data_IF_622476911468
#
_entry.id   IF_622476911468
#
_cell.length_a   1.000
_cell.length_b   1.000
_cell.length_c   1.000
_cell.angle_alpha   90.00
_cell.angle_beta   90.00
_cell.angle_gamma   90.00
#
_symmetry.space_group_name_H-M   'P 1'
#
loop_
_entity.id
_entity.type
_entity.pdbx_description
1 polymer ?
#
# COMPACT_ATOMS: atom_id res chain seq x y z
N UNK A 1 -10.72 14.34 21.31
CA UNK A 1 -10.12 14.64 20.21
C UNK A 1 -8.67 14.82 20.42
N UNK A 2 -8.81 16.60 20.53
CA UNK A 2 -7.31 17.09 21.07
C UNK A 2 -6.68 16.23 21.51
N UNK A 3 -7.43 15.46 22.66
CA UNK A 3 -6.40 15.01 23.81
C UNK A 3 -5.42 14.07 22.91
N UNK A 4 -6.33 13.08 22.12
CA UNK A 4 -6.02 11.98 21.96
C UNK A 4 -4.51 12.13 20.46
N UNK A 5 -5.08 13.16 19.76
CA UNK A 5 -3.74 13.80 18.84
C UNK A 5 -2.75 14.20 19.33
N UNK A 6 -2.64 15.22 20.41
CA UNK A 6 -1.99 15.77 21.19
C UNK A 6 -1.25 14.84 22.43
N UNK A 7 -2.50 13.82 22.66
CA UNK A 7 -1.49 12.46 23.43
C UNK A 7 -0.33 11.76 22.19
N UNK A 8 -1.21 11.29 21.49
CA UNK A 8 -0.54 10.81 20.27
C UNK A 8 1.02 11.52 19.99
N UNK A 9 0.71 12.84 19.80
CA UNK A 9 2.04 13.91 19.69
C UNK A 9 2.69 13.80 20.62
N UNK A 10 1.84 14.17 22.26
CA UNK A 10 3.07 13.83 23.50
C UNK A 10 3.94 12.26 23.51
N UNK A 11 3.16 11.69 22.66
CA UNK A 11 3.75 10.11 23.04
C UNK A 11 4.77 9.77 21.77
N UNK A 12 5.30 11.38 20.92
CA UNK A 12 6.22 10.65 19.73
C UNK A 12 6.14 9.96 18.72
N UNK A 13 4.37 9.09 18.54
CA UNK A 13 3.74 8.01 17.85
C UNK A 13 2.66 8.67 16.90
N UNK A 14 3.03 9.79 15.95
CA UNK A 14 2.57 10.14 14.62
C UNK A 14 2.45 8.84 13.69
N UNK A 15 1.34 7.67 13.62
CA UNK A 15 1.69 6.54 12.86
C UNK A 15 0.28 7.24 11.75
N UNK A 16 1.20 6.62 10.62
CA UNK A 16 0.09 6.94 9.84
C UNK A 16 -1.04 5.62 9.28
N UNK A 17 -1.86 5.17 10.67
CA UNK A 17 -2.80 4.87 10.37
C UNK A 17 -3.63 4.99 11.40
N UNK A 18 -4.80 5.06 10.89
CA UNK A 18 -6.03 5.29 11.65
C UNK A 18 -5.89 5.12 12.75
N UNK A 19 -5.77 5.07 14.45
CA UNK A 19 -6.65 4.09 15.13
C UNK A 19 -7.91 3.99 15.48
N UNK A 20 -8.69 3.08 16.08
CA UNK A 20 -10.06 2.80 16.35
C UNK A 20 -10.61 4.29 17.51
N UNK A 21 -11.67 4.96 17.21
CA UNK A 21 -12.59 5.61 17.98
C UNK A 21 -11.51 7.08 17.36
N UNK A 22 -11.23 6.95 16.37
CA UNK A 22 -10.42 8.60 15.73
C UNK A 22 -12.01 9.21 14.34
N UNK A 23 -12.41 8.08 13.41
CA UNK A 23 -13.47 8.60 13.23
C UNK A 23 -14.93 7.97 13.16
N UNK A 24 -15.60 8.72 13.15
CA UNK A 24 -17.27 8.47 13.05
C UNK A 24 -17.74 6.49 12.61
N UNK A 25 -18.15 6.67 13.13
CA UNK A 25 -18.61 4.96 12.48
C UNK A 25 -19.12 4.86 11.46
N UNK A 26 -19.86 6.15 10.75
CA UNK A 26 -20.35 6.04 9.51
C UNK A 26 -18.85 6.06 8.08
N UNK A 27 -17.45 6.48 8.69
CA UNK A 27 -16.67 6.42 8.14
C UNK A 27 -15.80 4.97 8.01
N UNK A 28 -15.92 4.49 9.40
CA UNK A 28 -16.00 2.90 8.77
C UNK A 28 -15.97 1.86 8.20
N UNK A 29 -17.86 2.13 8.54
CA UNK A 29 -18.44 1.72 7.26
C UNK A 29 -18.16 1.53 5.82
N UNK A 30 -18.19 2.81 5.31
CA UNK A 30 -17.36 3.11 4.13
C UNK A 30 -16.37 2.94 3.91
N UNK A 31 -15.30 2.94 4.90
CA UNK A 31 -14.01 1.87 4.57
C UNK A 31 -13.84 0.58 4.11
N UNK A 32 -14.88 -0.17 5.43
CA UNK A 32 -15.20 -1.49 4.60
C UNK A 32 -16.08 -1.78 3.50
N UNK A 33 -16.86 -0.86 3.16
CA UNK A 33 -17.74 -1.36 1.93
C UNK A 33 -16.82 -1.14 0.78
N UNK A 34 -15.96 -0.12 1.05
CA UNK A 34 -15.07 0.28 -0.27
C UNK A 34 -13.53 -0.59 -0.47
N UNK A 35 -13.12 -1.09 0.73
CA UNK A 35 -11.79 -1.70 1.04
C UNK A 35 -12.57 -3.50 0.34
N UNK A 36 -13.54 -3.91 0.69
CA UNK A 36 -14.62 -5.36 0.94
C UNK A 36 -14.72 -5.30 -0.85
N UNK A 37 -15.26 -4.35 -1.77
CA UNK A 37 -15.81 -3.84 -3.42
C UNK A 37 -13.89 -3.94 -3.61
N UNK A 38 -13.12 -3.22 -3.56
CA UNK A 38 -11.84 -3.31 -3.95
C UNK A 38 -11.06 -4.76 -3.72
N UNK A 39 -11.31 -5.18 -2.58
CA UNK A 39 -10.87 -6.75 -2.20
C UNK A 39 -11.63 -7.35 -3.56
N UNK A 40 -12.54 -7.92 -3.30
CA UNK A 40 -13.67 -8.89 -4.21
C UNK A 40 -13.07 -8.75 -5.40
N UNK A 41 -12.95 -7.17 -6.26
CA UNK A 41 -12.68 -6.98 -7.60
C UNK A 41 -10.84 -7.55 -7.65
N UNK A 42 -10.04 -7.25 -6.74
CA UNK A 42 -9.05 -7.48 -6.72
C UNK A 42 -9.05 -9.38 -7.03
N UNK A 43 -9.43 -10.25 -6.17
CA UNK A 43 -10.13 -11.50 -6.27
C UNK A 43 -10.31 -12.18 -7.41
N UNK A 44 -11.23 -11.17 -8.08
CA UNK A 44 -11.90 -11.99 -9.06
C UNK A 44 -10.90 -11.34 -10.28
N UNK A 45 -10.14 -10.23 -10.39
CA UNK A 45 -9.20 -10.01 -11.26
C UNK A 45 -8.38 -11.42 -11.48
N UNK A 46 -7.35 -11.65 -10.58
CA UNK A 46 -6.76 -12.60 -9.87
C UNK A 46 -6.76 -13.89 -10.45
N UNK A 47 -8.26 -14.03 -10.26
CA UNK A 47 -8.66 -15.63 -10.16
C UNK A 47 -9.42 -15.62 -11.97
N UNK A 48 -9.11 -14.37 -12.71
CA UNK A 48 -9.31 -14.66 -14.58
C UNK A 48 -8.07 -14.63 -15.19
N UNK A 49 -7.25 -14.02 -14.20
CA UNK A 49 -5.84 -13.62 -14.54
C UNK A 49 -5.23 -15.08 -14.78
N UNK A 50 -4.73 -16.26 -13.63
CA UNK A 50 -3.93 -17.04 -13.59
C UNK A 50 -5.25 -18.36 -14.18
N UNK A 51 -3.88 -19.24 -14.59
CA UNK A 51 -4.87 -20.51 -15.24
C UNK A 51 -4.61 -21.46 -13.43
N UNK A 52 -3.42 -21.47 -12.71
CA UNK A 52 -3.43 -21.62 -11.80
C UNK A 52 -3.31 -20.86 -10.50
N UNK A 53 -4.47 -20.48 -9.43
CA UNK A 53 -4.49 -19.22 -8.58
C UNK A 53 -4.04 -20.08 -7.55
N UNK A 54 -3.40 -21.05 -7.31
CA UNK A 54 -2.36 -21.50 -6.12
C UNK A 54 -1.25 -21.34 -6.34
N UNK A 55 -0.78 -21.24 -7.86
CA UNK A 55 0.86 -21.05 -8.03
C UNK A 55 1.00 -19.51 -7.36
N UNK A 56 0.09 -18.36 -7.39
CA UNK A 56 0.64 -16.88 -6.55
C UNK A 56 1.03 -17.24 -5.22
N UNK A 57 -0.24 -17.93 -4.52
CA UNK A 57 -0.16 -17.78 -3.26
C UNK A 57 1.29 -17.91 -2.48
N UNK A 58 2.40 -18.66 -2.72
CA UNK A 58 3.49 -18.40 -2.08
C UNK A 58 4.60 -17.29 -1.71
N UNK A 59 3.90 -16.35 -3.15
CA UNK A 59 4.92 -14.90 -3.63
C UNK A 59 3.64 -14.48 -2.78
N UNK A 60 2.28 -14.41 -2.74
CA UNK A 60 1.27 -13.40 -1.69
C UNK A 60 2.22 -13.64 -0.55
N UNK A 61 1.75 -14.31 -0.12
CA UNK A 61 2.07 -14.85 1.70
C UNK A 61 3.89 -14.12 1.88
N UNK A 62 4.41 -14.53 1.30
CA UNK A 62 6.32 -13.88 1.19
C UNK A 62 6.30 -12.29 1.19
N UNK A 63 5.39 -11.74 -0.02
CA UNK A 63 5.41 -10.47 -0.11
C UNK A 63 4.54 -9.76 0.83
N UNK A 64 3.51 -10.51 1.79
CA UNK A 64 2.34 -9.74 2.99
C UNK A 64 3.57 -10.11 3.76
N UNK A 65 4.31 -11.21 4.08
CA UNK A 65 5.05 -11.11 5.35
C UNK A 65 6.41 -10.09 5.07
N UNK A 66 6.78 -9.56 4.20
CA UNK A 66 7.88 -8.79 4.18
C UNK A 66 7.58 -7.47 4.35
N UNK A 67 6.38 -7.56 3.21
CA UNK A 67 5.11 -5.67 3.87
C UNK A 67 4.90 -5.93 5.49
N UNK A 68 4.17 -7.20 6.37
CA UNK A 68 4.05 -6.76 7.39
C UNK A 68 5.41 -6.47 8.48
N UNK A 69 6.32 -7.27 8.25
CA UNK A 69 7.71 -7.30 9.04
C UNK A 69 8.31 -6.13 8.68
N UNK A 70 8.58 -5.86 7.37
CA UNK A 70 9.28 -4.19 7.16
C UNK A 70 8.17 -2.98 8.10
N UNK A 71 7.10 -3.15 8.00
CA UNK A 71 6.12 -2.00 8.78
C UNK A 71 5.77 -2.51 10.38
N UNK A 72 6.99 -3.39 11.09
CA UNK A 72 7.06 -3.53 12.55
C UNK A 72 8.69 -2.76 12.91
N UNK A 73 9.69 -2.17 11.73
CA UNK A 73 10.38 -1.55 12.43
C UNK A 73 10.14 0.36 11.98
N UNK A 74 9.99 0.47 12.60
CA UNK A 74 9.94 2.10 13.25
C UNK A 74 10.99 3.13 13.07
N UNK A 75 10.75 4.05 12.45
CA UNK A 75 12.48 5.09 12.36
C UNK A 75 11.91 6.47 13.32
N UNK A 76 12.11 6.60 14.21
CA UNK A 76 11.83 8.13 14.66
C UNK A 76 12.47 9.31 13.98
N UNK A 77 11.29 9.69 13.59
CA UNK A 77 11.57 10.87 12.73
C UNK A 77 10.86 12.54 13.57
N UNK A 78 11.20 12.58 14.42
CA UNK A 78 10.39 13.71 15.21
C UNK A 78 9.64 14.99 14.31
N UNK A 79 8.40 15.18 14.22
CA UNK A 79 7.54 15.21 15.24
C UNK A 79 6.97 13.70 15.09
N UNK A 80 7.26 12.85 14.24
CA UNK A 80 6.13 11.95 14.00
C UNK A 80 7.27 10.21 13.92
N UNK A 81 6.98 9.56 13.99
CA UNK A 81 7.59 8.21 13.25
C UNK A 81 6.87 7.49 12.26
N UNK A 82 7.79 7.11 11.28
CA UNK A 82 7.37 6.48 10.08
C UNK A 82 7.94 5.03 10.00
N UNK A 83 7.88 3.94 9.43
CA UNK A 83 7.41 3.27 9.39
C UNK A 83 7.93 2.54 7.37
N UNK A 84 8.40 1.72 6.58
CA UNK A 84 8.62 1.31 5.95
C UNK A 84 7.08 0.40 5.11
N UNK A 85 6.30 0.70 4.17
CA UNK A 85 5.45 0.16 3.65
C UNK A 85 5.29 -0.28 2.36
N UNK A 86 6.46 0.07 1.12
CA UNK A 86 6.95 -0.92 0.13
C UNK A 86 5.71 -1.05 -0.53
N UNK A 87 4.93 0.02 -0.53
CA UNK A 87 3.05 0.20 -1.52
C UNK A 87 3.24 0.13 -2.83
N UNK A 88 4.63 0.91 -3.48
CA UNK A 88 4.79 0.58 -5.04
C UNK A 88 5.65 -1.11 -4.92
N UNK A 89 6.14 -0.89 -4.35
CA UNK A 89 7.11 -2.80 -4.39
C UNK A 89 5.70 -3.68 -4.52
N UNK A 90 5.12 -3.36 -3.64
CA UNK A 90 3.71 -4.32 -3.68
C UNK A 90 2.60 -4.78 -4.81
N UNK A 91 2.40 -3.16 -5.26
CA UNK A 91 1.85 -3.09 -6.56
C UNK A 91 2.78 -3.42 -7.57
N UNK A 92 3.87 -3.30 -7.83
CA UNK A 92 4.50 -3.59 -8.94
C UNK A 92 4.44 -5.32 -8.92
N UNK A 93 5.14 -6.13 -7.97
CA UNK A 93 5.58 -7.36 -8.12
C UNK A 93 4.11 -8.05 -7.66
N UNK A 94 2.96 -7.44 -7.01
CA UNK A 94 1.79 -8.65 -7.00
C UNK A 94 0.25 -7.75 -8.09
N UNK A 95 0.53 -6.59 -8.94
CA UNK A 95 -0.28 -6.39 -9.34
C UNK A 95 -2.27 -6.47 -8.47
N UNK A 96 -2.72 -7.02 -9.07
CA UNK A 96 -3.68 -6.95 -8.41
C UNK A 96 -3.99 -7.54 -6.67
N UNK A 97 -3.41 -8.56 -6.26
CA UNK A 97 -2.75 -9.26 -4.95
C UNK A 97 -2.29 -7.98 -4.19
N UNK A 98 -1.76 -7.02 -4.81
CA UNK A 98 -1.77 -5.89 -3.63
C UNK A 98 -2.77 -5.92 -2.22
N UNK A 99 -3.87 -5.59 -2.85
CA UNK A 99 -5.40 -5.30 -1.95
C UNK A 99 -5.04 -6.59 -1.15
N UNK A 100 -4.77 -7.77 -1.27
CA UNK A 100 -5.04 -8.94 -0.54
C UNK A 100 -3.63 -8.35 0.76
N UNK A 101 -2.58 -8.65 0.10
CA UNK A 101 -1.33 -8.88 0.76
C UNK A 101 -1.32 -7.47 2.13
N UNK A 102 -1.95 -6.38 1.69
CA UNK A 102 -2.14 -5.21 1.94
C UNK A 102 -3.59 -5.18 3.29
N UNK A 103 -4.40 -5.64 3.09
CA UNK A 103 -5.31 -6.55 3.87
C UNK A 103 -4.98 -7.25 5.36
N UNK A 104 -4.62 -7.96 4.68
CA UNK A 104 -3.79 -9.31 5.16
C UNK A 104 -3.12 -8.33 6.39
N UNK A 105 -1.59 -8.06 6.28
CA UNK A 105 -0.95 -7.29 6.42
C UNK A 105 -0.99 -6.45 7.52
N UNK A 106 -2.49 -5.62 7.26
CA UNK A 106 -3.05 -4.64 8.08
C UNK A 106 -3.42 -4.79 9.06
N UNK A 107 -4.73 -6.25 9.09
CA UNK A 107 -5.24 -7.26 9.88
C UNK A 107 -4.47 -7.24 10.89
N UNK A 108 -2.96 -8.09 10.67
CA UNK A 108 -1.87 -8.89 11.73
C UNK A 108 -1.80 -7.77 12.48
N UNK A 109 -0.81 -6.38 11.60
CA UNK A 109 -0.97 -5.15 12.52
C UNK A 109 -1.83 -5.07 13.69
N UNK A 110 -2.65 -4.81 13.27
CA UNK A 110 -3.99 -4.81 14.35
C UNK A 110 -4.32 -5.34 15.49
N UNK A 111 -4.11 -6.60 15.17
CA UNK A 111 -4.03 -7.82 15.84
C UNK A 111 -3.16 -8.00 17.00
N UNK A 112 -1.73 -8.13 16.34
CA UNK A 112 -0.45 -7.87 17.13
C UNK A 112 -0.16 -7.21 17.47
N UNK A 113 -0.29 -5.57 16.81
CA UNK A 113 0.97 -4.84 17.51
C UNK A 113 -0.33 -3.55 17.97
N UNK A 114 -1.80 -3.83 17.45
CA UNK A 114 -2.39 -2.78 18.05
C UNK A 114 -2.05 -1.39 16.89
N UNK A 115 -1.75 -1.41 15.91
CA UNK A 115 -1.60 -0.86 14.79
C UNK A 115 -2.89 -0.54 14.33
N UNK A 116 -3.12 1.03 13.69
CA UNK A 116 -4.47 1.18 13.50
C UNK A 116 -4.89 0.65 14.62
N UNK A 117 -6.62 0.15 13.89
CA UNK A 117 -7.72 -0.19 14.41
C UNK A 117 -8.38 -1.22 13.62
N UNK A 118 -9.19 -1.88 14.36
CA UNK A 118 -9.69 -3.69 13.76
C UNK A 118 -11.43 -1.86 12.93
N UNK A 119 -11.64 -1.73 13.67
CA UNK A 119 -12.91 -0.72 12.76
C UNK A 119 -12.52 -0.13 11.83
N UNK A 120 -11.46 0.35 12.20
CA UNK A 120 -10.89 1.58 10.92
C UNK A 120 -9.82 0.75 10.03
N UNK A 121 -9.51 -0.50 10.03
CA UNK A 121 -8.69 -1.32 9.34
C UNK A 121 -9.90 -1.34 7.65
N UNK A 122 -11.02 -1.21 7.54
CA UNK A 122 -11.49 -0.82 5.83
C UNK A 122 -10.73 0.50 5.52
N UNK A 123 -10.87 1.32 6.66
CA UNK A 123 -9.97 2.86 6.00
C UNK A 123 -8.78 2.64 5.83
N UNK A 124 -7.78 1.88 6.39
CA UNK A 124 -6.42 1.84 6.39
C UNK A 124 -6.33 1.24 5.16
N UNK A 125 -7.44 -0.11 4.71
CA UNK A 125 -6.98 -0.85 3.25
C UNK A 125 -6.83 -0.10 2.41
N UNK A 126 -8.08 0.69 2.43
CA UNK A 126 -8.38 1.76 0.83
C UNK A 126 -6.78 3.07 0.73
N UNK A 127 -6.37 3.59 2.01
CA UNK A 127 -5.24 4.34 2.08
C UNK A 127 -4.08 3.83 2.05
N UNK A 128 -3.94 2.57 1.84
CA UNK A 128 -2.49 1.72 1.61
C UNK A 128 -2.92 1.07 0.10
N UNK A 129 -3.67 0.66 0.12
CA UNK A 129 -4.28 -0.41 -1.38
C UNK A 129 -4.76 0.28 -2.61
N UNK A 130 -5.29 1.74 -2.74
CA UNK A 130 -5.12 2.64 -3.66
C UNK A 130 -3.89 2.94 -4.24
N UNK A 131 -3.30 3.09 -3.51
CA UNK A 131 -1.66 3.58 -4.15
C UNK A 131 -0.99 2.31 -4.73
N UNK A 132 -0.76 1.07 -3.80
CA UNK A 132 -0.75 -0.13 -4.52
C UNK A 132 -1.17 -0.13 -5.72
N UNK A 133 -2.62 -0.58 -5.46
CA UNK A 133 -3.24 -0.74 -6.93
C UNK A 133 -2.60 0.12 -8.41
N UNK A 134 -2.65 1.09 -8.08
CA UNK A 134 -2.29 2.55 -9.00
C UNK A 134 -1.42 2.22 -9.18
N UNK A 135 0.09 1.55 -8.50
CA UNK A 135 1.15 1.39 -8.86
C UNK A 135 1.58 0.38 -9.11
N UNK A 136 0.26 -0.59 -9.62
CA UNK A 136 0.86 -1.99 -10.50
C UNK A 136 -0.05 -1.54 -11.94
N UNK A 137 -1.04 -0.39 -11.84
CA UNK A 137 -1.53 -0.21 -13.45
C UNK A 137 -0.19 0.65 -14.11
N UNK A 138 0.28 2.06 -13.37
CA UNK A 138 0.82 2.85 -13.92
C UNK A 138 2.18 1.34 -14.05
N UNK A 139 2.79 0.83 -13.71
CA UNK A 139 3.89 -0.22 -14.06
C UNK A 139 3.57 -0.64 -15.16
N UNK A 140 2.36 -1.13 -15.35
CA UNK A 140 1.57 -2.37 -16.47
C UNK A 140 1.55 -1.67 -17.84
N UNK A 141 1.34 -0.22 -17.83
CA UNK A 141 1.09 0.64 -18.91
C UNK A 141 2.48 1.11 -19.36
N UNK A 142 3.39 1.02 -18.30
CA UNK A 142 4.51 1.99 -19.15
C UNK A 142 5.91 1.35 -19.07
N UNK A 143 6.02 -0.17 -18.42
CA UNK A 143 6.93 -0.74 -18.51
C UNK A 143 7.63 -1.34 -19.66
N UNK A 144 6.54 -1.78 -20.97
CA UNK A 144 7.29 -2.18 -22.24
C UNK A 144 7.27 -0.59 -22.59
N UNK A 145 7.08 0.18 -22.69
CA UNK A 145 7.89 1.44 -23.09
C UNK A 145 8.65 2.27 -22.80
N UNK A 146 8.98 2.10 -21.44
CA UNK A 146 10.23 2.70 -20.64
C UNK A 146 11.42 1.84 -21.35
N UNK A 147 12.87 2.95 -21.71
CA UNK A 147 13.77 2.57 -21.65
C UNK A 147 14.56 2.16 -20.86
N UNK A 148 15.42 1.31 -20.77
CA UNK A 148 16.23 0.52 -19.79
C UNK A 148 16.68 1.26 -18.61
N UNK A 149 16.96 2.88 -19.58
CA UNK A 149 17.87 3.76 -18.38
C UNK A 149 16.46 4.54 -18.13
N UNK A 150 15.92 4.60 -17.88
CA UNK A 150 13.79 4.83 -17.72
C UNK A 150 13.36 4.49 -16.36
N UNK A 151 13.93 2.54 -16.40
CA UNK A 151 13.18 1.73 -15.63
C UNK A 151 13.61 2.45 -13.89
N UNK A 152 14.74 2.93 -13.85
CA UNK A 152 15.15 3.32 -12.56
C UNK A 152 14.47 4.40 -11.84
N UNK A 153 13.97 5.32 -12.82
CA UNK A 153 13.25 6.47 -12.65
C UNK A 153 11.59 6.19 -12.46
N UNK A 154 11.28 5.16 -13.01
CA UNK A 154 9.93 4.73 -13.35
C UNK A 154 9.62 3.92 -11.70
N UNK A 155 10.99 3.00 -11.23
CA UNK A 155 10.83 2.77 -10.28
C UNK A 155 10.39 3.66 -8.98
N UNK A 156 11.36 4.35 -8.77
CA UNK A 156 11.36 5.62 -7.91
C UNK A 156 10.53 6.04 -7.62
N UNK A 157 9.61 6.50 -8.78
CA UNK A 157 8.33 7.78 -9.13
C UNK A 157 7.58 6.70 -8.25
N UNK A 158 7.24 5.38 -8.51
CA UNK A 158 5.99 4.24 -8.39
C UNK A 158 5.71 4.03 -6.93
N UNK A 159 7.18 4.03 -6.72
CA UNK A 159 7.66 3.62 -5.11
C UNK A 159 7.23 4.82 -3.84
N UNK A 160 7.97 6.28 -4.24
CA UNK A 160 7.64 7.47 -3.36
C UNK A 160 6.56 7.94 -4.19
N UNK A 161 5.73 8.02 -4.99
CA UNK A 161 4.88 8.41 -4.99
C UNK A 161 3.20 7.67 -4.49
N UNK A 162 3.61 6.18 -4.64
CA UNK A 162 2.95 5.13 -3.66
C UNK A 162 2.35 6.36 -2.32
N UNK A 163 3.43 6.13 -1.54
CA UNK A 163 3.86 6.65 -0.23
C UNK A 163 2.94 8.17 -0.31
N UNK A 164 3.52 9.10 -0.50
CA UNK A 164 2.65 10.37 -1.09
C UNK A 164 1.23 10.32 -1.32
N UNK A 165 0.76 9.26 -2.10
CA UNK A 165 -0.25 9.69 -2.23
C UNK A 165 -1.20 8.54 -0.89
N UNK A 166 -0.63 8.16 -0.66
CA UNK A 166 -1.48 7.52 0.67
C UNK A 166 -1.26 8.17 1.67
N UNK A 167 -0.01 9.24 2.08
CA UNK A 167 -0.02 10.09 3.22
C UNK A 167 -1.48 11.45 2.45
N UNK A 168 -1.49 11.77 1.03
CA UNK A 168 -2.46 12.51 0.63
C UNK A 168 -3.94 12.02 1.26
N UNK A 169 -4.45 10.54 1.13
CA UNK A 169 -5.69 10.23 1.14
C UNK A 169 -5.62 9.72 2.49
N UNK A 170 -4.85 9.60 3.22
CA UNK A 170 -4.80 9.96 4.98
C UNK A 170 -5.12 11.33 5.15
N UNK A 171 -4.39 12.12 4.85
CA UNK A 171 -5.32 13.47 5.06
C UNK A 171 -6.45 13.78 4.57
N UNK A 172 -6.89 13.31 3.45
CA UNK A 172 -8.48 14.04 3.02
C UNK A 172 -9.17 13.05 4.08
N UNK A 173 -9.10 11.50 4.53
CA UNK A 173 -10.02 10.68 5.17
C UNK A 173 -10.13 11.75 6.46
N UNK A 174 -8.91 12.29 6.98
CA UNK A 174 -9.04 13.10 8.53
C UNK A 174 -9.67 14.23 8.18
N UNK A 175 -9.53 15.20 7.42
CA UNK A 175 -10.05 16.40 6.85
C UNK A 175 -11.85 16.10 6.85
N UNK A 176 -11.97 15.20 5.80
CA UNK A 176 -13.48 14.72 6.06
C UNK A 176 -14.20 13.95 7.05
N UNK A 177 -13.72 13.38 7.60
CA UNK A 177 -13.92 12.35 8.69
C UNK A 177 -14.39 13.82 10.02
N UNK A 178 -13.79 14.75 10.41
CA UNK A 178 -13.98 15.18 11.16
C UNK A 178 -14.86 16.44 11.63
N UNK A 179 -15.75 16.47 12.40
CA UNK A 179 -16.88 17.57 12.50
C UNK A 179 -16.25 18.57 12.73
N UNK A 180 -16.77 20.05 12.10
CA UNK A 180 -16.05 21.19 12.01
C UNK A 180 -16.87 21.46 13.77
N UNK A 181 -16.51 22.14 14.44
CA UNK A 181 -16.03 23.32 14.46
C UNK A 181 -13.98 23.18 15.31
N UNK A 182 -13.38 22.06 14.48
CA UNK A 182 -12.03 22.21 15.24
C UNK A 182 -11.00 23.21 14.79
N UNK A 183 -10.24 23.66 15.48
CA UNK A 183 -9.08 24.99 14.90
C UNK A 183 -8.70 24.28 13.59
N UNK A 184 -8.96 25.10 12.56
CA UNK A 184 -8.32 24.67 11.17
C UNK A 184 -7.25 24.50 10.74
N UNK A 185 -6.25 25.69 11.36
CA UNK A 185 -5.35 25.81 11.19
C UNK A 185 -4.18 25.29 11.62
N UNK A 186 -4.71 24.37 13.08
CA UNK A 186 -3.90 23.53 13.61
C UNK A 186 -4.02 21.85 12.92
N UNK A 187 -4.82 21.74 12.85
CA UNK A 187 -5.82 20.65 11.34
C UNK A 187 -4.54 20.52 10.72
N UNK A 188 -4.43 21.96 9.83
CA UNK A 188 -3.57 21.66 9.05
C UNK A 188 -2.10 21.64 9.07
N UNK A 189 -1.68 22.24 9.68
CA UNK A 189 -0.30 22.28 10.73
C UNK A 189 0.02 20.61 10.92
N UNK A 190 -0.96 19.95 11.49
CA UNK A 190 -0.74 18.40 11.79
C UNK A 190 -0.41 17.94 10.39
N UNK A 191 -1.26 18.14 9.42
CA UNK A 191 -1.17 17.48 8.23
C UNK A 191 -0.19 17.44 7.65
N UNK A 192 0.02 18.73 7.13
CA UNK A 192 1.48 19.26 6.75
C UNK A 192 2.33 18.46 7.60
N UNK A 193 2.65 18.28 8.94
CA UNK A 193 3.60 18.13 9.93
C UNK A 193 3.90 16.24 9.37
N UNK A 194 2.91 15.64 9.20
CA UNK A 194 2.60 14.23 8.77
C UNK A 194 3.33 14.42 7.51
N UNK A 195 2.89 15.34 6.65
CA UNK A 195 3.67 14.64 4.99
C UNK A 195 4.80 15.36 4.83
N UNK A 196 4.96 16.39 5.76
CA UNK A 196 6.71 16.43 5.50
C UNK A 196 7.72 15.50 6.47
N UNK A 197 7.08 14.89 7.02
CA UNK A 197 7.68 13.55 8.29
C UNK A 197 7.76 12.51 7.05
N UNK A 198 6.85 12.07 6.24
CA UNK A 198 6.92 10.92 5.31
C UNK A 198 7.29 11.52 4.13
N UNK A 199 8.39 12.66 3.57
CA UNK A 199 8.88 12.69 2.89
C UNK A 199 10.60 11.85 2.80
N UNK A 200 11.20 11.86 3.46
CA UNK A 200 12.22 11.13 3.78
C UNK A 200 11.85 10.31 3.36
N UNK A 201 10.86 9.53 3.96
CA UNK A 201 10.09 7.91 3.76
C UNK A 201 10.31 7.69 2.25
N UNK A 202 9.19 8.31 1.75
CA UNK A 202 9.03 8.39 0.35
C UNK A 202 10.49 8.66 -0.45
N UNK A 203 11.55 8.90 -0.24
CA UNK A 203 12.67 8.85 -1.19
C UNK A 203 13.08 7.42 -0.84
N UNK A 204 13.10 7.22 0.61
CA UNK A 204 13.93 6.03 0.66
C UNK A 204 13.04 4.81 -0.02
N UNK A 205 11.86 4.64 -0.26
CA UNK A 205 10.77 3.65 -0.75
C UNK A 205 11.12 4.12 -2.32
N UNK A 206 11.50 4.87 -2.82
CA UNK A 206 11.40 5.33 -4.47
C UNK A 206 12.76 4.65 -4.53
N UNK A 207 14.24 4.85 -3.90
CA UNK A 207 15.29 4.16 -4.03
C UNK A 207 15.11 2.79 -3.74
N UNK A 208 14.22 2.19 -3.00
CA UNK A 208 14.57 1.01 -2.57
C UNK A 208 13.71 0.15 -4.11
N UNK A 209 12.36 0.80 -4.20
CA UNK A 209 11.89 0.26 -5.22
C UNK A 209 12.29 0.33 -6.80
N UNK A 210 13.06 1.19 -6.67
CA UNK A 210 13.85 1.39 -7.74
C UNK A 210 15.07 0.64 -8.18
N UNK A 211 15.89 0.11 -7.21
CA UNK A 211 16.82 -1.03 -7.01
C UNK A 211 16.67 -2.21 -7.35
N UNK A 212 15.20 -2.38 -6.07
CA UNK A 212 14.45 -3.86 -6.93
C UNK A 212 13.76 -3.93 -8.12
N UNK A 213 13.76 -2.64 -8.84
CA UNK A 213 12.93 -3.31 -9.74
C UNK A 213 14.51 -3.08 -10.90
N UNK A 214 15.46 -2.69 -10.84
CA UNK A 214 16.56 -3.00 -11.59
C UNK A 214 17.38 -3.93 -11.29
N UNK A 215 17.12 -4.37 -10.36
CA UNK A 215 18.03 -6.02 -9.78
C UNK A 215 16.76 -7.00 -10.44
N UNK A 216 15.51 -6.79 -10.73
CA UNK A 216 15.08 -8.24 -10.68
C UNK A 216 14.89 -7.96 -12.30
N UNK A 217 14.70 -6.74 -13.16
CA UNK A 217 15.03 -6.73 -14.49
C UNK A 217 16.53 -7.45 -14.74
N UNK A 218 17.52 -7.52 -14.15
CA UNK A 218 18.70 -8.64 -15.10
C UNK A 218 18.94 -9.99 -13.90
N UNK A 219 18.19 -10.29 -12.70
CA UNK A 219 18.39 -11.40 -12.37
C UNK A 219 17.32 -12.16 -12.30
N UNK A 220 15.76 -12.05 -12.75
CA UNK A 220 14.60 -12.62 -12.80
C UNK A 220 13.29 -11.89 -13.76
N UNK A 221 13.93 -11.53 -14.79
CA UNK A 221 12.99 -10.61 -15.65
C UNK A 221 11.38 -11.06 -15.95
N UNK A 222 11.36 -12.85 -16.00
CA UNK A 222 10.14 -13.19 -16.17
C UNK A 222 9.36 -12.54 -14.61
N UNK A 223 9.52 -12.16 -13.47
CA UNK A 223 9.13 -11.90 -12.17
C UNK A 223 8.22 -10.45 -12.58
N UNK A 224 8.62 -9.60 -13.15
CA UNK A 224 8.38 -8.58 -14.06
C UNK A 224 7.49 -8.76 -14.74
N UNK A 225 6.84 -9.64 -15.73
CA UNK A 225 6.43 -10.14 -17.08
C UNK A 225 5.31 -10.58 -16.17
N UNK A 226 5.29 -11.63 -15.63
CA UNK A 226 4.43 -11.86 -14.98
C UNK A 226 3.41 -10.93 -13.74
N UNK A 227 3.99 -9.97 -13.50
CA UNK A 227 2.84 -8.87 -12.63
C UNK A 227 2.50 -8.09 -14.00
N UNK A 228 2.94 -8.09 -14.60
CA UNK A 228 2.28 -7.50 -16.09
C UNK A 228 1.06 -8.23 -16.96
N UNK A 229 1.59 -9.75 -17.33
CA UNK A 229 1.01 -10.39 -18.09
C UNK A 229 0.75 -11.71 -17.20
N UNK A 230 -0.35 -11.72 -16.50
CA UNK A 230 -1.05 -12.92 -16.12
C UNK A 230 -2.37 -13.28 -17.63
N UNK A 231 -1.30 -13.06 -18.94
CA UNK A 231 -2.23 -13.58 -19.95
C UNK A 231 -2.02 -15.51 -20.17
N UNK A 232 -3.27 -15.80 -20.80
CA UNK A 232 -3.09 -17.34 -20.98
C UNK A 232 -2.15 -17.70 -21.78
N UNK A 233 -1.15 -17.16 -22.35
CA UNK A 233 -0.90 -16.90 -23.84
C UNK A 233 0.76 -17.68 -23.26
N UNK A 234 1.34 -17.65 -22.09
CA UNK A 234 2.96 -18.22 -21.57
C UNK A 234 2.92 -19.06 -20.32
N UNK A 235 1.37 -20.04 -20.59
CA UNK A 235 1.73 -20.99 -19.31
C UNK A 235 2.68 -22.17 -20.11
N UNK A 236 4.12 -22.43 -19.03
CA UNK A 236 4.38 -23.44 -19.51
C UNK A 236 3.90 -25.07 -19.76
N UNK A 237 2.66 -25.15 -19.12
CA UNK A 237 1.95 -26.18 -18.73
C UNK A 237 1.11 -26.34 -20.03
N UNK A 238 1.02 -27.57 -20.83
CA UNK A 238 -0.34 -27.64 -21.83
C UNK A 238 -1.32 -28.06 -21.71
N UNK A 239 -2.38 -26.78 -21.91
CA UNK A 239 -3.87 -26.77 -21.43
C UNK A 239 -4.09 -28.58 -21.94
N UNK A 240 -4.44 -29.25 -20.73
CA UNK A 240 -5.23 -30.72 -20.69
C UNK A 240 -6.60 -29.97 -22.02
N UNK A 241 -6.31 -31.06 -23.05
CA UNK A 241 -6.83 -30.88 -24.33
C UNK A 241 -8.73 -32.08 -23.58
N UNK A 242 -9.60 -31.47 -23.57
CA UNK A 242 -10.91 -32.03 -22.84
C UNK A 242 -11.49 -32.53 -23.77
N UNK A 243 -11.05 -34.21 -24.11
CA UNK A 243 -12.09 -35.12 -24.49
C UNK A 243 -12.12 -36.24 -23.78
#
# INVERSE_FOLDING_TARGET
>A
LLCLVAAAAASGVVVMHIPDGLVPPLWCGLGYAGSGGLLWWSCRRLQRATVDPLAIVPRLALLTAAFFTASAVYIPLPPASVHLMFLGSLGILLGEGAMIAVVVGLFLQAVMFGHGGLTTLGLNALIMGIPALLAAAVFRGLWHRCPPRGRSLLGFILGAGAVLLAVLLFGAVILLSLPAPLDQQREWLAIAAIGIGHLPLAMLEGVVTASLLVFLAKVKPEFLSQGVCFSRENSPYPTADPR
#
